data_IF_005901682285
#
_entry.id   IF_005901682285
#
_cell.length_a   1.000
_cell.length_b   1.000
_cell.length_c   1.000
_cell.angle_alpha   90.00
_cell.angle_beta   90.00
_cell.angle_gamma   90.00
#
_symmetry.space_group_name_H-M   'P 1'
#
loop_
_entity.id
_entity.type
_entity.pdbx_description
1 polymer ?
#
# COMPACT_ATOMS: atom_id res chain seq x y z
N UNK A 1 -12.54 38.39 19.99
CA UNK A 1 -11.39 37.70 19.64
C UNK A 1 -11.76 36.67 18.21
N UNK A 2 -11.47 36.65 17.11
CA UNK A 2 -11.52 36.03 15.82
C UNK A 2 -10.84 35.91 15.38
N UNK A 3 -10.28 33.97 15.15
CA UNK A 3 -8.49 34.53 14.44
C UNK A 3 -8.97 32.76 13.68
N UNK A 4 -9.70 31.69 13.65
CA UNK A 4 -9.41 30.66 13.23
C UNK A 4 -10.05 30.09 12.12
N UNK A 5 -10.80 31.11 11.78
CA UNK A 5 -11.15 30.63 9.92
C UNK A 5 -10.30 30.45 8.90
N UNK A 6 -8.75 31.20 9.03
CA UNK A 6 -8.15 30.99 7.56
C UNK A 6 -7.55 30.57 6.48
N UNK A 7 -7.46 29.24 7.83
CA UNK A 7 -5.96 28.42 7.39
C UNK A 7 -6.80 27.05 6.67
N UNK A 8 -7.78 26.70 6.60
CA UNK A 8 -8.53 25.59 5.84
C UNK A 8 -8.80 26.42 4.76
N UNK A 9 -8.92 27.73 4.01
CA UNK A 9 -9.36 28.05 2.40
C UNK A 9 -8.40 28.41 1.59
N UNK A 10 -7.30 28.68 2.41
CA UNK A 10 -5.78 28.66 1.87
C UNK A 10 -4.98 27.17 1.37
N UNK A 11 -5.48 26.00 2.28
CA UNK A 11 -5.39 24.73 2.15
C UNK A 11 -5.52 24.23 0.67
N UNK A 12 -7.32 24.47 0.60
CA UNK A 12 -7.71 24.15 -0.59
C UNK A 12 -7.23 24.85 -2.04
N UNK A 13 -7.19 25.87 -1.53
CA UNK A 13 -6.72 26.76 -2.86
C UNK A 13 -5.12 26.43 -3.31
N UNK A 14 -4.44 26.17 -2.41
CA UNK A 14 -3.08 25.70 -2.77
C UNK A 14 -3.04 24.10 -3.65
N UNK A 15 -4.01 23.27 -3.10
CA UNK A 15 -4.04 21.86 -3.49
C UNK A 15 -4.92 22.36 -5.49
N UNK A 16 -5.79 23.00 -5.31
CA UNK A 16 -6.54 23.37 -6.58
C UNK A 16 -4.93 23.94 -7.53
N UNK A 17 -4.24 24.66 -7.34
CA UNK A 17 -3.33 25.17 -8.28
C UNK A 17 -2.11 23.94 -8.35
N UNK A 18 -1.80 23.46 -7.35
CA UNK A 18 -0.81 22.41 -7.58
C UNK A 18 -1.28 21.37 -8.71
N UNK A 19 -2.82 21.19 -9.14
CA UNK A 19 -3.29 19.99 -9.70
C UNK A 19 -3.19 20.53 -11.46
N UNK A 20 -3.80 21.95 -11.05
CA UNK A 20 -3.55 22.84 -12.15
C UNK A 20 -2.53 22.97 -13.00
N UNK A 21 -1.63 23.44 -12.67
CA UNK A 21 0.01 23.76 -12.72
C UNK A 21 0.32 22.18 -12.92
N UNK A 22 0.30 21.00 -12.54
CA UNK A 22 0.48 19.80 -12.94
C UNK A 22 0.31 19.37 -14.27
N UNK A 23 -1.10 19.63 -14.61
CA UNK A 23 -2.06 19.47 -16.07
C UNK A 23 -1.86 20.34 -17.00
N UNK A 24 -0.72 21.96 -16.32
CA UNK A 24 -0.74 22.69 -17.36
C UNK A 24 0.77 22.50 -17.99
N UNK A 25 1.95 21.75 -17.30
CA UNK A 25 2.99 21.69 -17.71
C UNK A 25 3.46 20.61 -18.89
N UNK A 26 2.49 20.29 -19.32
CA UNK A 26 3.10 18.89 -20.44
C UNK A 26 2.40 19.31 -21.97
N UNK A 27 1.79 20.31 -22.19
CA UNK A 27 1.51 20.38 -23.31
C UNK A 27 2.47 20.96 -24.32
N UNK A 28 3.54 19.87 -24.87
CA UNK A 28 4.25 20.18 -26.07
C UNK A 28 3.54 20.24 -27.09
N UNK A 29 2.96 21.02 -28.21
CA UNK A 29 3.02 20.91 -29.49
C UNK A 29 3.15 20.17 -30.32
N UNK A 30 3.15 18.77 -30.36
CA UNK A 30 3.73 17.72 -31.40
C UNK A 30 2.80 17.79 -32.62
N UNK A 31 3.75 18.65 -33.68
CA UNK A 31 2.74 19.36 -35.07
C UNK A 31 2.94 17.61 -35.86
N UNK A 32 1.92 17.22 -35.92
CA UNK A 32 1.51 15.68 -36.55
C UNK A 32 1.84 15.77 -37.69
N UNK A 33 2.74 15.53 -38.48
CA UNK A 33 3.10 15.37 -40.04
C UNK A 33 2.12 14.46 -40.96
N UNK A 34 1.09 13.65 -40.17
CA UNK A 34 0.60 12.82 -40.35
C UNK A 34 -0.77 12.64 -40.06
N UNK A 35 -2.12 12.77 -40.24
CA UNK A 35 -3.40 12.55 -39.80
C UNK A 35 -3.56 11.11 -38.41
N UNK A 36 -3.59 11.79 -37.41
CA UNK A 36 -3.48 10.77 -36.18
C UNK A 36 -4.83 10.15 -36.36
N UNK A 37 -4.74 9.20 -36.49
CA UNK A 37 -6.54 7.93 -35.90
C UNK A 37 -6.79 8.33 -34.36
N UNK A 38 -8.06 8.44 -34.31
CA UNK A 38 -8.80 8.53 -32.74
C UNK A 38 -9.54 7.25 -32.64
N UNK A 39 -9.73 6.34 -33.34
CA UNK A 39 -10.32 4.91 -33.26
C UNK A 39 -9.99 4.70 -32.01
N UNK A 40 -10.56 4.14 -31.36
CA UNK A 40 -10.24 3.03 -29.55
C UNK A 40 -9.88 3.73 -28.97
N UNK A 41 -9.08 4.96 -28.92
CA UNK A 41 -8.22 6.29 -27.96
C UNK A 41 -9.44 6.95 -27.07
N UNK A 42 -10.65 6.86 -27.68
CA UNK A 42 -11.73 7.81 -26.77
C UNK A 42 -11.97 6.81 -25.70
N UNK A 43 -12.72 5.11 -26.35
CA UNK A 43 -13.45 4.29 -25.46
C UNK A 43 -12.05 4.04 -24.74
N UNK A 44 -10.77 4.21 -24.85
CA UNK A 44 -9.95 3.59 -23.36
C UNK A 44 -9.35 4.97 -22.83
N UNK A 45 -9.88 6.56 -23.23
CA UNK A 45 -9.43 7.23 -22.65
C UNK A 45 -10.64 7.07 -22.04
N UNK A 46 -11.81 7.19 -21.67
CA UNK A 46 -13.55 6.98 -20.65
C UNK A 46 -13.06 6.20 -19.67
N UNK A 47 -12.76 4.89 -20.32
CA UNK A 47 -12.84 4.01 -19.30
C UNK A 47 -12.03 4.01 -18.15
N UNK A 48 -10.53 4.61 -18.75
CA UNK A 48 -9.55 5.31 -17.51
C UNK A 48 -10.36 6.17 -16.72
N UNK A 49 -11.03 7.34 -17.71
CA UNK A 49 -11.06 8.74 -16.78
C UNK A 49 -12.94 8.63 -16.20
N UNK A 50 -13.62 7.10 -16.02
CA UNK A 50 -14.57 6.83 -15.63
C UNK A 50 -13.64 6.12 -14.13
N UNK A 51 -13.49 5.48 -14.34
CA UNK A 51 -12.63 4.84 -13.11
C UNK A 51 -11.85 5.68 -12.24
N UNK A 52 -11.12 6.13 -12.76
CA UNK A 52 -10.59 7.52 -11.68
C UNK A 52 -11.80 8.35 -11.17
N UNK A 53 -12.77 8.95 -11.71
CA UNK A 53 -13.92 9.95 -11.28
C UNK A 53 -14.92 9.12 -10.23
N UNK A 54 -14.74 8.00 -10.31
CA UNK A 54 -15.76 7.06 -8.79
C UNK A 54 -14.46 7.20 -7.94
N UNK A 55 -13.37 6.74 -8.10
CA UNK A 55 -12.10 6.36 -7.18
C UNK A 55 -12.01 7.39 -6.21
N UNK A 56 -11.38 8.10 -7.07
CA UNK A 56 -11.18 9.66 -6.39
C UNK A 56 -12.32 10.67 -5.88
N UNK A 57 -13.77 10.36 -6.34
CA UNK A 57 -15.15 10.50 -6.07
C UNK A 57 -15.07 9.82 -4.06
N UNK A 58 -14.84 8.37 -4.26
CA UNK A 58 -15.18 7.78 -2.96
C UNK A 58 -13.98 7.70 -1.44
N UNK A 59 -12.47 7.89 -2.51
CA UNK A 59 -11.55 8.31 -1.63
C UNK A 59 -11.90 10.00 -0.69
N UNK A 60 -12.51 10.73 -1.69
CA UNK A 60 -12.79 12.69 -0.98
C UNK A 60 -14.09 12.23 -0.53
N UNK A 61 -14.44 11.22 -0.41
CA UNK A 61 -15.68 10.66 0.49
C UNK A 61 -15.28 10.07 2.10
N UNK A 62 -13.82 9.76 2.28
CA UNK A 62 -13.03 9.20 2.93
C UNK A 62 -13.55 7.32 3.09
N UNK A 63 -13.83 6.79 1.97
CA UNK A 63 -14.23 5.34 1.90
C UNK A 63 -13.41 4.54 2.86
N UNK A 64 -12.95 3.97 3.27
CA UNK A 64 -11.64 3.37 3.87
C UNK A 64 -11.59 1.83 3.53
N UNK A 65 -12.33 1.50 3.36
CA UNK A 65 -12.30 0.12 2.80
C UNK A 65 -12.31 -0.54 1.47
N UNK A 66 -11.61 -1.35 0.96
CA UNK A 66 -11.00 -1.51 -0.20
C UNK A 66 -11.86 -1.82 -1.90
N UNK A 67 -13.19 -2.68 -1.11
CA UNK A 67 -13.93 -3.58 -1.57
C UNK A 67 -14.83 -2.51 -2.73
N UNK A 68 -15.39 -1.43 -1.83
CA UNK A 68 -16.02 -0.09 -2.85
C UNK A 68 -14.93 0.11 -3.80
N UNK A 69 -14.24 0.22 -3.75
CA UNK A 69 -12.82 0.67 -5.33
C UNK A 69 -13.09 -0.02 -6.14
N UNK A 70 -12.91 -1.07 -5.61
CA UNK A 70 -13.11 -2.38 -6.97
C UNK A 70 -14.74 -1.90 -7.39
N UNK A 71 -15.34 -2.63 -6.85
CA UNK A 71 -17.00 -2.67 -7.58
C UNK A 71 -17.62 -1.02 -8.07
N UNK A 72 -17.26 0.05 -7.47
CA UNK A 72 -17.61 1.51 -7.94
C UNK A 72 -16.57 1.47 -9.03
N UNK A 73 -14.93 1.69 -8.71
CA UNK A 73 -14.40 1.50 -9.67
C UNK A 73 -13.84 1.64 -10.94
N UNK A 74 -14.42 -0.47 -11.10
CA UNK A 74 -14.92 -0.95 -12.46
C UNK A 74 -16.40 -0.89 -12.88
N UNK A 75 -17.05 -0.31 -12.16
CA UNK A 75 -18.69 -0.18 -12.60
C UNK A 75 -18.06 1.11 -13.42
N UNK A 76 -17.65 2.18 -12.82
CA UNK A 76 -17.16 3.76 -13.88
C UNK A 76 -16.09 3.06 -14.83
N UNK A 77 -15.73 2.48 -14.51
CA UNK A 77 -14.72 2.13 -15.91
C UNK A 77 -15.50 1.41 -17.29
N UNK A 78 -16.45 0.62 -16.50
CA UNK A 78 -17.47 0.19 -17.76
C UNK A 78 -18.39 1.21 -18.11
N UNK A 79 -18.99 2.00 -17.74
CA UNK A 79 -19.85 3.43 -17.74
C UNK A 79 -18.43 4.47 -18.66
N UNK A 80 -17.89 4.34 -18.06
CA UNK A 80 -16.76 5.46 -19.17
C UNK A 80 -16.51 4.67 -20.72
N UNK A 81 -16.23 3.37 -20.22
CA UNK A 81 -16.12 2.29 -22.20
C UNK A 81 -17.76 2.74 -22.62
N UNK A 82 -18.94 2.64 -22.09
CA UNK A 82 -20.08 2.80 -22.96
C UNK A 82 -20.05 4.48 -23.24
N UNK A 83 -19.61 5.46 -22.47
CA UNK A 83 -19.95 6.76 -22.67
C UNK A 83 -18.38 7.05 -24.08
N UNK A 84 -17.17 5.99 -24.00
CA UNK A 84 -16.72 6.67 -24.98
C UNK A 84 -16.54 5.81 -26.30
N UNK A 85 -17.60 4.99 -26.14
CA UNK A 85 -18.23 4.60 -27.76
C UNK A 85 -18.60 5.28 -27.93
N UNK A 86 -19.98 6.06 -26.92
CA UNK A 86 -21.17 6.84 -27.87
C UNK A 86 -20.00 7.95 -28.65
N UNK A 87 -19.22 8.99 -27.73
CA UNK A 87 -18.23 9.77 -28.52
C UNK A 87 -17.95 9.21 -29.19
N UNK A 88 -17.18 7.88 -29.64
CA UNK A 88 -16.16 7.87 -31.22
C UNK A 88 -17.12 7.40 -32.29
N UNK A 89 -18.68 6.82 -31.55
CA UNK A 89 -19.78 6.89 -32.42
C UNK A 89 -20.32 8.22 -33.26
N UNK A 90 -20.28 9.54 -32.43
CA UNK A 90 -20.40 11.03 -32.98
C UNK A 90 -19.45 11.54 -33.99
N UNK A 91 -18.42 10.08 -34.21
CA UNK A 91 -17.23 10.80 -34.96
C UNK A 91 -16.78 12.40 -34.92
N UNK A 92 -15.90 12.06 -33.70
CA UNK A 92 -15.74 13.63 -33.36
C UNK A 92 -13.94 13.53 -33.99
N UNK A 93 -13.94 14.87 -33.97
CA UNK A 93 -12.23 15.14 -33.97
C UNK A 93 -11.45 14.41 -33.56
N UNK A 94 -10.04 13.98 -34.12
CA UNK A 94 -9.25 13.16 -33.54
C UNK A 94 -8.68 13.46 -32.15
N UNK A 95 -8.35 14.89 -31.65
CA UNK A 95 -7.98 15.25 -30.60
C UNK A 95 -8.90 15.14 -29.34
N UNK A 96 -9.95 14.93 -29.36
CA UNK A 96 -11.23 14.98 -28.28
C UNK A 96 -10.51 13.52 -27.89
N UNK A 97 -10.81 12.30 -28.53
CA UNK A 97 -10.55 11.12 -28.18
C UNK A 97 -8.85 10.97 -27.60
N UNK A 98 -8.03 11.71 -28.28
CA UNK A 98 -6.25 12.10 -27.82
C UNK A 98 -6.37 12.60 -26.42
N UNK A 99 -7.16 13.97 -25.80
CA UNK A 99 -7.40 14.61 -24.83
C UNK A 99 -8.46 13.73 -24.20
N UNK A 100 -8.84 13.15 -24.27
CA UNK A 100 -9.81 11.89 -23.02
C UNK A 100 -8.78 10.88 -22.69
N UNK A 101 -7.85 10.37 -23.62
CA UNK A 101 -7.03 9.36 -23.14
C UNK A 101 -5.98 10.16 -22.21
N UNK A 102 -5.40 10.94 -22.92
CA UNK A 102 -4.09 11.46 -22.13
C UNK A 102 -4.81 12.16 -20.64
N UNK A 103 -6.18 12.54 -20.76
CA UNK A 103 -6.80 12.84 -19.26
C UNK A 103 -6.50 11.87 -18.88
N UNK A 104 -6.89 10.22 -19.01
CA UNK A 104 -7.25 9.25 -18.47
C UNK A 104 -6.47 8.75 -17.63
N UNK A 105 -4.93 8.85 -18.64
CA UNK A 105 -3.37 8.35 -17.86
C UNK A 105 -2.97 9.81 -17.04
N UNK A 106 -2.98 10.92 -17.19
CA UNK A 106 -2.92 11.58 -15.96
C UNK A 106 -3.43 11.39 -14.86
N UNK A 107 -4.59 11.55 -14.69
CA UNK A 107 -4.80 10.87 -13.67
C UNK A 107 -4.94 9.76 -12.87
N UNK A 108 -4.26 8.93 -13.42
CA UNK A 108 -3.84 7.56 -13.02
C UNK A 108 -2.85 8.00 -11.43
N UNK A 109 -2.01 8.80 -11.69
CA UNK A 109 -0.71 9.11 -10.43
C UNK A 109 -1.28 9.69 -8.90
N UNK A 110 -2.53 10.49 -9.39
CA UNK A 110 -3.19 11.48 -8.64
C UNK A 110 -4.68 10.67 -7.52
N UNK A 111 -4.65 9.18 -8.31
CA UNK A 111 -6.06 8.78 -8.20
C UNK A 111 -4.97 7.53 -6.97
N UNK A 112 -4.11 6.76 -7.35
CA UNK A 112 -3.18 6.19 -6.29
C UNK A 112 -3.07 7.15 -5.25
N UNK A 113 -2.22 8.08 -5.57
CA UNK A 113 -2.00 8.67 -4.51
C UNK A 113 -3.00 8.90 -3.29
N UNK A 114 -4.21 9.42 -3.97
CA UNK A 114 -5.60 9.91 -2.70
C UNK A 114 -6.64 8.90 -2.19
N UNK A 115 -6.19 7.46 -3.14
CA UNK A 115 -6.83 5.89 -3.19
C UNK A 115 -5.82 5.77 -1.57
N UNK A 116 -4.96 5.46 -2.18
CA UNK A 116 -4.03 4.82 -0.92
C UNK A 116 -3.76 5.57 0.27
N UNK A 117 -4.28 7.27 0.15
CA UNK A 117 -4.32 8.17 1.85
C UNK A 117 -5.35 7.69 1.88
N UNK A 118 -6.79 7.69 1.15
CA UNK A 118 -8.12 7.05 2.08
C UNK A 118 -7.92 6.01 2.75
N UNK A 119 -6.90 5.06 1.85
CA UNK A 119 -6.94 3.12 2.50
C UNK A 119 -6.20 3.30 3.58
N UNK A 120 -5.00 3.69 3.79
CA UNK A 120 -4.07 3.83 4.79
C UNK A 120 -4.33 3.08 6.06
N UNK A 121 -3.71 2.04 6.54
CA UNK A 121 -4.05 1.60 7.80
C UNK A 121 -3.68 2.55 9.22
N UNK A 122 -5.35 2.50 9.90
CA UNK A 122 -4.70 3.65 11.18
C UNK A 122 -5.06 2.03 12.02
N UNK A 123 -3.80 2.32 13.12
CA UNK A 123 -4.31 1.59 14.37
C UNK A 123 -5.55 1.51 15.08
N UNK A 124 -6.03 0.41 15.96
CA UNK A 124 -7.18 0.34 16.75
C UNK A 124 -6.21 1.30 17.73
N UNK A 125 -6.74 2.56 17.47
CA UNK A 125 -6.56 3.13 19.26
C UNK A 125 -7.32 2.00 20.09
N UNK A 126 -6.84 1.90 21.27
CA UNK A 126 -6.87 1.32 22.54
C UNK A 126 -8.22 1.63 23.30
N UNK A 127 -9.25 1.52 22.75
CA UNK A 127 -10.26 1.55 23.76
C UNK A 127 -9.99 0.82 25.07
N UNK A 128 -10.36 1.55 25.92
CA UNK A 128 -10.25 0.91 27.28
C UNK A 128 -11.35 0.29 27.34
N UNK A 129 -11.22 -1.34 27.05
CA UNK A 129 -12.18 -2.43 27.49
C UNK A 129 -12.55 -2.10 28.97
N UNK A 130 -13.28 -1.80 29.65
CA UNK A 130 -13.74 -1.78 30.91
C UNK A 130 -13.64 -3.44 31.35
N UNK A 131 -13.86 -4.54 30.55
CA UNK A 131 -13.42 -5.85 30.82
C UNK A 131 -11.99 -6.50 31.14
N UNK A 132 -11.26 -5.50 30.47
CA UNK A 132 -9.60 -6.08 30.78
C UNK A 132 -9.19 -5.60 32.35
N UNK A 133 -9.90 -4.66 33.02
CA UNK A 133 -9.59 -3.92 33.97
C UNK A 133 -10.12 -5.05 35.76
N UNK A 134 -10.85 -5.84 35.47
CA UNK A 134 -11.21 -6.50 36.59
C UNK A 134 -9.94 -8.01 36.47
N UNK A 135 -9.54 -7.60 37.77
CA UNK A 135 -7.97 -8.51 38.46
C UNK A 135 -8.37 -10.11 38.09
N UNK A 136 -8.08 -11.02 37.31
CA UNK A 136 -8.35 -12.01 37.95
C UNK A 136 -8.17 -12.78 38.57
N UNK A 137 -8.95 -13.45 39.59
CA UNK A 137 -9.32 -13.85 40.99
C UNK A 137 -8.20 -15.13 40.54
N UNK A 138 -7.50 -15.72 40.24
CA UNK A 138 -6.59 -16.83 40.17
C UNK A 138 -5.62 -16.43 39.57
N UNK A 139 -4.67 -15.72 40.62
CA UNK A 139 -3.35 -16.47 40.03
C UNK A 139 -2.69 -17.69 41.00
N UNK A 140 -2.18 -18.29 40.12
CA UNK A 140 -0.70 -19.83 40.45
C UNK A 140 -0.06 -19.34 41.67
N UNK A 141 -0.76 -19.16 42.56
CA UNK A 141 0.19 -19.66 44.04
C UNK A 141 1.37 -20.48 43.80
N UNK A 142 2.37 -19.97 42.83
CA UNK A 142 3.87 -21.11 42.94
C UNK A 142 4.28 -20.77 44.36
N UNK A 143 4.92 -21.98 45.46
CA UNK A 143 5.17 -22.17 46.31
C UNK A 143 5.87 -22.80 46.22
N UNK A 144 7.26 -22.79 45.65
CA UNK A 144 8.13 -23.78 45.66
C UNK A 144 9.53 -23.06 44.95
N UNK A 145 9.80 -23.67 46.50
CA UNK A 145 12.31 -23.55 46.47
C UNK A 145 12.69 -23.31 45.36
N UNK A 146 12.67 -22.53 44.66
CA UNK A 146 13.93 -22.66 43.23
C UNK A 146 15.10 -22.15 43.86
N UNK A 147 16.20 -23.10 44.29
CA UNK A 147 17.50 -22.82 44.55
C UNK A 147 18.12 -22.34 43.15
N UNK A 148 18.26 -21.18 43.39
CA UNK A 148 19.33 -20.29 42.71
C UNK A 148 20.93 -21.18 42.15
N UNK A 149 20.86 -22.00 41.46
CA UNK A 149 22.07 -23.14 41.44
C UNK A 149 22.92 -22.44 40.18
N UNK A 150 23.80 -21.44 40.35
CA UNK A 150 24.74 -20.41 39.34
C UNK A 150 25.75 -21.86 38.70
N UNK A 151 24.82 -22.35 37.80
CA UNK A 151 26.19 -23.36 36.91
C UNK A 151 26.71 -22.89 36.13
N UNK A 152 27.88 -21.88 36.00
CA UNK A 152 28.71 -21.57 34.87
C UNK A 152 28.12 -21.71 33.73
N UNK A 153 28.78 -20.21 32.98
CA UNK A 153 28.55 -19.69 32.29
C UNK A 153 29.94 -20.39 31.18
N UNK A 154 29.52 -21.35 30.80
CA UNK A 154 29.92 -22.08 29.59
C UNK A 154 30.37 -21.15 28.27
N UNK A 155 31.39 -20.26 28.28
CA UNK A 155 31.90 -19.24 26.74
C UNK A 155 31.47 -20.44 25.78
N UNK A 156 30.60 -20.54 24.76
CA UNK A 156 31.05 -20.88 23.57
C UNK A 156 31.85 -20.39 22.49
N UNK A 157 32.46 -20.94 21.70
CA UNK A 157 33.40 -20.05 20.80
C UNK A 157 32.67 -19.39 20.02
N UNK A 158 33.48 -18.03 19.44
CA UNK A 158 32.71 -16.98 18.11
C UNK A 158 32.04 -17.82 17.49
N UNK A 159 30.64 -17.52 17.33
CA UNK A 159 30.03 -18.30 16.29
C UNK A 159 30.53 -17.58 14.72
N UNK A 160 30.91 -18.39 13.82
CA UNK A 160 31.23 -17.90 12.28
C UNK A 160 30.60 -16.69 12.27
N UNK A 161 30.38 -15.17 11.36
CA UNK A 161 29.88 -14.05 11.17
C UNK A 161 28.65 -14.84 10.27
N UNK A 162 27.28 -14.39 10.37
CA UNK A 162 26.34 -15.48 9.48
C UNK A 162 26.34 -14.77 8.34
N UNK A 163 26.55 -16.08 7.55
CA UNK A 163 26.46 -15.67 5.56
C UNK A 163 25.28 -14.76 6.04
N UNK A 164 25.60 -13.73 4.75
CA UNK A 164 24.55 -12.97 4.71
C UNK A 164 23.50 -13.97 4.02
N UNK A 165 22.20 -13.67 4.45
CA UNK A 165 21.49 -14.34 3.52
C UNK A 165 21.08 -13.61 2.52
N UNK A 166 21.02 -13.31 1.37
CA UNK A 166 20.25 -13.00 -0.01
C UNK A 166 19.00 -12.99 0.16
N UNK A 167 18.48 -11.85 0.44
CA UNK A 167 16.67 -11.83 -0.17
C UNK A 167 16.33 -12.50 -1.62
N UNK A 168 15.03 -13.09 -1.63
CA UNK A 168 14.82 -12.77 -2.88
C UNK A 168 14.94 -11.26 -3.66
N UNK A 169 14.90 -10.15 -3.07
CA UNK A 169 15.11 -8.76 -3.90
C UNK A 169 15.94 -8.11 -2.49
N UNK A 170 17.11 -7.59 -2.84
CA UNK A 170 18.01 -7.38 -2.04
C UNK A 170 18.65 -5.80 -2.94
N UNK A 171 17.76 -4.91 -1.75
CA UNK A 171 18.05 -3.49 -2.16
C UNK A 171 19.19 -2.67 -1.29
N UNK A 172 20.72 -2.16 -1.96
CA UNK A 172 21.75 -1.71 -1.50
C UNK A 172 22.06 -0.43 -2.20
N UNK A 173 22.38 1.17 -1.18
CA UNK A 173 22.36 2.23 -2.24
C UNK A 173 23.33 1.86 -3.31
N UNK A 174 24.07 1.05 -3.80
CA UNK A 174 24.60 1.16 -4.91
C UNK A 174 24.11 0.17 -5.57
N UNK A 175 23.42 -1.06 -5.35
CA UNK A 175 22.71 -2.45 -6.13
C UNK A 175 21.36 -2.70 -5.87
N UNK A 176 20.88 -2.95 -6.93
CA UNK A 176 19.60 -3.79 -6.79
C UNK A 176 20.14 -5.19 -7.14
N UNK A 177 19.76 -6.36 -6.35
CA UNK A 177 20.22 -7.98 -6.60
C UNK A 177 18.82 -8.62 -6.28
N UNK A 178 18.91 -9.56 -7.15
CA UNK A 178 18.09 -10.65 -7.28
C UNK A 178 18.32 -11.67 -6.81
N UNK A 179 18.17 -12.53 -5.81
CA UNK A 179 18.83 -13.69 -5.25
C UNK A 179 17.52 -15.40 -5.27
N UNK A 180 18.08 -15.77 -5.37
CA UNK A 180 17.51 -17.47 -4.57
C UNK A 180 17.64 -17.39 -3.35
N UNK A 181 16.85 -17.37 -2.16
CA UNK A 181 16.84 -17.39 -0.87
C UNK A 181 17.13 -18.45 -0.17
N UNK A 182 18.26 -18.68 0.44
CA UNK A 182 18.25 -20.02 1.23
C UNK A 182 17.68 -20.45 2.11
N UNK A 183 16.55 -21.62 1.93
CA UNK A 183 15.70 -21.65 3.20
C UNK A 183 16.29 -21.49 4.73
N UNK A 184 15.64 -20.76 5.60
CA UNK A 184 16.69 -21.10 6.79
C UNK A 184 15.54 -22.17 7.78
N UNK A 185 15.82 -22.99 8.63
CA UNK A 185 14.96 -24.17 9.05
C UNK A 185 15.58 -23.80 11.01
N UNK A 186 14.68 -23.68 11.25
CA UNK A 186 14.31 -23.23 12.92
C UNK A 186 13.84 -24.07 14.06
N UNK A 187 14.15 -24.47 15.13
CA UNK A 187 13.29 -25.11 15.94
C UNK A 187 12.01 -23.86 16.31
N UNK A 188 10.72 -23.99 16.24
CA UNK A 188 9.72 -23.21 16.70
C UNK A 188 9.77 -22.96 18.15
N UNK A 189 10.58 -24.06 18.86
CA UNK A 189 10.52 -24.38 20.49
C UNK A 189 11.58 -24.41 20.96
N UNK A 190 11.52 -23.40 22.17
CA UNK A 190 13.04 -24.25 22.68
C UNK A 190 12.93 -25.02 23.80
N UNK A 191 14.02 -26.08 24.29
CA UNK A 191 13.72 -26.95 24.69
C UNK A 191 13.07 -26.64 26.01
N UNK A 192 13.34 -25.51 27.14
CA UNK A 192 12.68 -25.22 28.24
C UNK A 192 10.87 -25.05 27.82
N UNK A 193 11.13 -24.19 26.50
CA UNK A 193 9.25 -24.12 26.36
C UNK A 193 8.65 -25.29 25.83
N UNK A 194 9.01 -26.28 25.27
CA UNK A 194 8.70 -28.10 24.89
C UNK A 194 8.22 -28.45 26.67
N UNK A 195 9.20 -28.42 27.76
CA UNK A 195 9.09 -28.49 29.07
C UNK A 195 8.12 -27.93 29.74
N UNK A 196 7.71 -27.10 29.71
CA UNK A 196 6.98 -25.95 29.80
C UNK A 196 5.62 -26.04 29.99
N UNK A 197 5.23 -26.57 28.22
CA UNK A 197 3.79 -26.15 27.75
C UNK A 197 3.89 -27.65 26.95
N UNK A 198 4.38 -28.51 27.34
CA UNK A 198 4.16 -30.00 26.72
C UNK A 198 3.70 -30.04 24.84
N UNK A 199 4.79 -28.99 24.39
CA UNK A 199 4.30 -28.96 22.86
C UNK A 199 5.21 -29.96 22.34
N UNK A 200 4.74 -30.49 21.28
CA UNK A 200 5.74 -31.42 19.93
C UNK A 200 6.48 -30.30 19.83
N UNK A 201 7.82 -30.40 19.29
CA UNK A 201 8.62 -29.50 18.64
C UNK A 201 8.07 -29.72 16.98
N UNK A 202 7.87 -28.20 16.65
CA UNK A 202 7.61 -27.87 15.41
C UNK A 202 8.76 -27.44 14.33
N UNK A 203 8.91 -27.19 13.43
CA UNK A 203 10.00 -26.25 12.56
C UNK A 203 9.64 -25.51 11.66
N UNK A 204 9.86 -24.18 11.90
CA UNK A 204 10.16 -23.16 11.27
C UNK A 204 10.62 -22.62 10.46
N UNK A 205 10.19 -22.20 8.70
CA UNK A 205 10.63 -22.44 7.23
C UNK A 205 10.59 -21.09 7.42
N UNK A 206 11.97 -20.46 6.75
CA UNK A 206 11.61 -18.59 6.85
C UNK A 206 12.21 -18.70 5.04
N UNK A 207 11.81 -17.86 4.80
CA UNK A 207 12.17 -17.30 3.08
C UNK A 207 12.32 -15.90 3.02
N UNK A 208 13.06 -15.15 3.30
CA UNK A 208 13.96 -13.97 3.34
C UNK A 208 13.18 -13.63 1.41
N UNK A 209 12.56 -13.00 1.72
CA UNK A 209 11.40 -12.28 0.15
C UNK A 209 12.37 -10.44 0.31
N UNK A 210 12.74 -9.83 1.00
CA UNK A 210 12.78 -8.82 0.89
C UNK A 210 14.19 -7.92 1.58
N UNK A 211 15.05 -7.71 0.97
CA UNK A 211 16.12 -7.11 2.16
C UNK A 211 16.73 -5.37 1.47
N UNK A 212 16.60 -4.88 2.64
CA UNK A 212 16.99 -3.48 2.45
C UNK A 212 18.18 -2.81 3.33
N UNK A 213 19.11 -2.12 2.74
CA UNK A 213 20.12 -1.69 3.71
C UNK A 213 20.01 0.15 3.70
N UNK A 214 20.48 0.77 4.38
CA UNK A 214 19.94 2.18 3.93
C UNK A 214 21.38 2.70 4.66
#
# INVERSE_FOLDING_TARGET
MPGRQRKGRVSLLLSTAALAAALAGGAREASAQEKVSGTGKGIVGTTLLGGEAVMIGLAAFGVESTWPYLVFGGAGMIAGGIGGWAIESAAPPAEVPLYLLAGGMALIIPTVIVTLNATAYRPPVEREDPARQEPSPEGPKIEGDLRINTSRVRTAPPAAPPRPALGLVDLDPQRLAFGLPAPEIRPLYSSQEMMRFGVLQGQEFRFPLVRATF
#
